data_IF_778248611731
#
_entry.id   IF_778248611731
#
_cell.length_a   1.000
_cell.length_b   1.000
_cell.length_c   1.000
_cell.angle_alpha   90.00
_cell.angle_beta   90.00
_cell.angle_gamma   90.00
#
_symmetry.space_group_name_H-M   'P 1'
#
loop_
_entity.id
_entity.type
_entity.pdbx_description
1 polymer ?
#
# COMPACT_ATOMS: atom_id res chain seq x y z
N UNK A 1 -49.38 5.54 -0.62
CA UNK A 1 -48.25 5.14 0.23
C UNK A 1 -48.06 3.76 -0.43
N UNK A 2 -46.64 3.27 -0.46
CA UNK A 2 -45.74 3.57 -0.28
C UNK A 2 -44.36 4.13 -0.81
N UNK A 3 -44.19 5.53 -1.29
CA UNK A 3 -42.72 5.68 -1.55
C UNK A 3 -41.85 6.20 -0.49
N UNK A 4 -41.17 4.90 0.28
CA UNK A 4 -40.19 5.15 1.35
C UNK A 4 -39.35 4.00 1.62
N UNK A 5 -38.77 3.20 1.07
CA UNK A 5 -37.85 2.34 0.94
C UNK A 5 -36.55 2.65 0.42
N UNK A 6 -36.09 2.66 1.64
CA UNK A 6 -34.14 2.65 2.06
C UNK A 6 -34.05 2.35 0.41
N UNK A 7 -33.09 2.24 -0.62
CA UNK A 7 -32.98 1.37 -1.07
C UNK A 7 -31.41 0.54 -0.98
N UNK A 8 -31.10 -1.07 -0.65
CA UNK A 8 -30.51 -1.68 -0.14
C UNK A 8 -28.80 -1.20 -0.51
N UNK A 9 -28.91 -1.75 0.73
CA UNK A 9 -27.00 -1.15 1.20
C UNK A 9 -26.06 -2.09 0.39
N UNK A 10 -25.45 -2.07 -0.53
CA UNK A 10 -24.17 -3.33 -1.14
C UNK A 10 -23.77 -3.25 0.23
N UNK A 11 -23.39 -4.63 0.26
CA UNK A 11 -22.14 -5.40 1.29
C UNK A 11 -21.31 -5.22 1.01
N UNK A 12 -19.94 -4.86 1.84
CA UNK A 12 -18.84 -4.58 1.63
C UNK A 12 -17.98 -5.75 2.75
N UNK A 13 -16.60 -5.99 2.06
CA UNK A 13 -16.04 -6.76 3.03
C UNK A 13 -14.89 -5.88 3.10
N UNK A 14 -14.44 -5.80 4.19
CA UNK A 14 -13.23 -5.44 5.01
C UNK A 14 -11.63 -6.33 4.69
N UNK A 15 -10.57 -5.94 4.87
CA UNK A 15 -9.68 -6.85 4.89
C UNK A 15 -8.57 -5.92 5.87
N UNK A 16 -7.54 -6.25 6.78
CA UNK A 16 -6.61 -5.48 7.67
C UNK A 16 -5.49 -5.32 6.61
N UNK A 17 -5.57 -4.22 6.18
CA UNK A 17 -4.43 -3.21 5.11
C UNK A 17 -2.52 -4.23 6.50
N UNK A 18 -1.73 -4.51 5.66
CA UNK A 18 -0.28 -4.86 6.13
C UNK A 18 0.81 -3.51 5.93
N UNK A 19 1.05 -2.94 7.21
CA UNK A 19 2.40 -2.16 7.29
C UNK A 19 3.41 -2.32 7.13
N UNK A 20 4.48 -1.93 6.89
CA UNK A 20 5.95 -2.00 7.04
C UNK A 20 6.38 -0.98 7.12
N UNK A 21 7.63 -1.37 8.11
CA UNK A 21 8.51 -0.38 8.61
C UNK A 21 9.98 -0.44 8.10
N UNK A 22 10.36 0.40 7.23
CA UNK A 22 12.19 0.15 7.00
C UNK A 22 13.09 1.35 7.10
N UNK A 23 14.24 1.23 6.81
CA UNK A 23 15.45 1.89 7.05
C UNK A 23 16.19 2.16 5.77
N UNK A 24 16.55 3.07 5.47
CA UNK A 24 18.19 3.16 4.61
C UNK A 24 19.18 3.42 5.55
N UNK A 25 20.53 2.40 5.26
CA UNK A 25 21.92 2.56 6.10
C UNK A 25 22.88 2.84 4.75
N UNK A 26 23.66 4.19 5.06
CA UNK A 26 23.40 5.13 6.44
C UNK A 26 22.02 5.98 6.25
N UNK A 27 21.75 6.47 7.36
CA UNK A 27 20.39 6.67 7.91
C UNK A 27 20.70 8.11 7.20
N UNK A 28 19.38 8.24 5.51
CA UNK A 28 19.25 9.48 5.01
C UNK A 28 18.11 9.55 4.73
N UNK A 29 17.67 11.24 4.79
CA UNK A 29 16.55 11.50 4.50
C UNK A 29 16.55 11.98 2.78
N UNK A 30 15.41 12.37 2.66
CA UNK A 30 14.84 12.56 1.28
C UNK A 30 15.15 11.44 -0.17
N UNK A 31 15.38 9.87 0.55
CA UNK A 31 15.26 8.35 -0.35
C UNK A 31 13.80 8.84 -1.11
N UNK A 32 13.61 8.36 -1.86
CA UNK A 32 12.56 7.79 -2.63
C UNK A 32 12.48 6.67 -2.77
N UNK A 33 10.99 5.40 -1.77
CA UNK A 33 11.00 4.48 -1.84
C UNK A 33 10.21 4.24 -2.50
N UNK A 34 9.90 3.22 -3.52
CA UNK A 34 8.27 2.87 -3.57
C UNK A 34 8.82 1.80 -4.08
N UNK A 35 6.92 0.76 -3.20
CA UNK A 35 6.52 -0.84 -3.65
C UNK A 35 5.97 -1.00 -4.80
N UNK A 36 6.37 -1.82 -5.11
CA UNK A 36 6.28 -2.27 -5.87
C UNK A 36 5.24 -3.97 -6.49
N UNK A 37 3.83 -4.31 -6.77
CA UNK A 37 3.43 -5.32 -6.43
C UNK A 37 4.28 -6.71 -7.24
N UNK A 38 4.77 -7.78 -6.73
CA UNK A 38 5.75 -9.36 -7.31
C UNK A 38 4.14 -9.81 -8.05
N UNK A 39 3.29 -9.38 -7.94
CA UNK A 39 2.50 -10.60 -7.86
C UNK A 39 1.36 -10.17 -7.99
N UNK A 40 -0.19 -10.43 -8.80
CA UNK A 40 -1.67 -9.92 -8.83
C UNK A 40 -1.98 -10.75 -7.62
N UNK A 41 -3.32 -9.62 -6.88
CA UNK A 41 -3.91 -9.77 -5.48
C UNK A 41 -4.85 -11.00 -6.11
N UNK A 42 -5.65 -12.13 -5.02
CA UNK A 42 -7.04 -12.61 -5.36
C UNK A 42 -8.46 -12.02 -5.52
N UNK A 43 -8.14 -10.76 -3.97
CA UNK A 43 -8.89 -10.11 -3.54
C UNK A 43 -9.36 -8.53 -3.81
N UNK A 44 -8.03 -8.03 -4.70
CA UNK A 44 -7.98 -6.38 -4.79
C UNK A 44 -8.00 -6.76 -6.06
N UNK A 45 -7.86 -5.49 -7.34
CA UNK A 45 -7.62 -5.32 -8.68
C UNK A 45 -6.18 -4.62 -8.01
N UNK A 46 -5.43 -5.36 -7.97
CA UNK A 46 -4.23 -5.22 -7.85
C UNK A 46 -3.56 -6.13 -9.02
N UNK A 47 -2.10 -5.32 -9.84
CA UNK A 47 -1.51 -6.51 -10.65
C UNK A 47 -0.11 -6.67 -10.70
N UNK A 48 0.87 -7.15 -10.88
CA UNK A 48 2.08 -7.61 -10.91
C UNK A 48 2.13 -6.32 -11.70
N UNK A 49 3.61 -5.48 -10.95
CA UNK A 49 4.27 -4.87 -11.39
C UNK A 49 3.78 -3.28 -11.14
N UNK A 50 2.32 -3.05 -10.85
CA UNK A 50 1.83 -1.98 -9.96
C UNK A 50 2.94 -1.13 -8.80
N UNK A 51 2.98 -0.01 -9.26
CA UNK A 51 3.26 0.49 -7.80
C UNK A 51 2.41 0.66 -6.65
N UNK A 52 2.53 0.47 -5.75
CA UNK A 52 1.15 0.57 -4.21
C UNK A 52 1.31 1.83 -3.54
N UNK A 53 2.65 1.80 -3.30
CA UNK A 53 2.98 3.11 -1.74
C UNK A 53 4.33 3.64 -2.62
N UNK A 54 4.43 4.81 -2.94
CA UNK A 54 5.38 5.80 -2.97
C UNK A 54 5.72 6.75 -1.77
N UNK A 55 6.58 7.04 -1.06
CA UNK A 55 7.05 7.21 -0.26
C UNK A 55 8.38 7.98 -0.12
N UNK A 56 8.55 8.49 1.06
CA UNK A 56 10.08 9.08 1.36
C UNK A 56 10.93 8.86 2.73
N UNK A 57 12.38 8.59 2.94
CA UNK A 57 12.90 8.45 4.77
C UNK A 57 12.59 9.97 4.94
N UNK A 58 12.58 9.92 6.39
CA UNK A 58 13.24 10.86 6.96
C UNK A 58 13.71 10.76 7.48
N UNK A 59 14.29 12.30 8.35
CA UNK A 59 16.29 12.61 9.20
C UNK A 59 16.47 11.22 9.12
N UNK A 60 15.71 10.38 10.50
CA UNK A 60 16.81 9.05 10.67
C UNK A 60 16.52 8.12 9.80
N UNK A 61 16.16 8.56 8.59
CA UNK A 61 16.74 7.46 6.97
C UNK A 61 15.19 6.68 7.30
N UNK A 62 14.57 7.11 7.96
CA UNK A 62 12.94 5.74 8.32
C UNK A 62 11.85 5.74 7.47
N UNK A 63 11.61 5.00 6.93
CA UNK A 63 10.02 4.77 6.11
C UNK A 63 8.99 3.92 6.82
N UNK A 64 7.62 4.72 6.83
CA UNK A 64 6.50 3.38 6.80
C UNK A 64 6.05 3.56 5.18
N UNK A 65 5.02 2.62 5.43
CA UNK A 65 4.41 2.14 3.98
C UNK A 65 3.69 1.57 4.45
N UNK A 66 2.03 1.08 3.89
CA UNK A 66 0.88 1.00 3.61
C UNK A 66 -0.70 1.57 3.90
N UNK A 67 -1.61 1.17 3.72
CA UNK A 67 -1.78 -0.06 4.02
C UNK A 67 -2.03 -1.08 2.65
N UNK A 68 -1.17 -2.19 3.10
CA UNK A 68 -0.98 -2.98 1.52
C UNK A 68 -2.09 -3.95 1.54
N UNK A 69 -2.29 -4.94 0.79
CA UNK A 69 -3.06 -6.03 0.29
C UNK A 69 -2.01 -7.46 1.06
N UNK A 70 -2.93 -8.06 1.66
CA UNK A 70 -1.95 -9.32 2.66
C UNK A 70 -2.21 -10.73 2.03
N UNK A 71 -2.72 -10.32 0.54
CA UNK A 71 -2.67 -11.60 -0.23
C UNK A 71 -1.43 -11.12 -1.17
N UNK A 72 -0.99 -10.66 -1.53
CA UNK A 72 0.35 -10.29 -2.23
C UNK A 72 1.57 -10.40 -2.30
N UNK A 73 2.62 -10.12 -2.89
CA UNK A 73 4.06 -10.18 -2.62
C UNK A 73 4.50 -8.64 -2.78
N UNK A 74 5.63 -8.04 -2.41
CA UNK A 74 5.77 -6.73 -3.28
C UNK A 74 7.34 -6.29 -2.68
N UNK A 75 8.05 -5.98 -3.88
CA UNK A 75 9.60 -5.42 -3.48
C UNK A 75 9.57 -4.02 -3.40
N UNK A 76 10.99 -3.33 -2.49
CA UNK A 76 11.11 -2.36 -2.16
C UNK A 76 11.83 -1.89 -3.39
N UNK A 77 12.06 -1.04 -3.83
CA UNK A 77 12.99 -0.10 -4.55
C UNK A 77 13.15 1.25 -3.97
N UNK A 78 14.29 1.62 -3.75
CA UNK A 78 15.32 3.17 -2.92
C UNK A 78 15.88 3.67 -3.66
N UNK A 79 15.59 4.95 -4.28
CA UNK A 79 16.71 5.84 -5.08
C UNK A 79 16.82 7.34 -4.42
N UNK A 80 17.28 8.06 -4.94
CA UNK A 80 17.70 9.15 -4.72
C UNK A 80 18.85 10.20 -5.76
N UNK A 81 17.85 11.04 -6.01
CA UNK A 81 18.41 12.11 -7.14
C UNK A 81 19.77 13.08 -6.52
#
# INVERSE_FOLDING_TARGET
>A
MADGCQPTIPQFSGRLGLYIEGSVSPPISGVDIRLVALGDSGTAPLQKGEVVLETTTGPDGLFIGGPLYDDANYTIEASKV
#
